data_IF_880957188494
#
_entry.id   IF_880957188494
#
_cell.length_a   1.000
_cell.length_b   1.000
_cell.length_c   1.000
_cell.angle_alpha   90.00
_cell.angle_beta   90.00
_cell.angle_gamma   90.00
#
_symmetry.space_group_name_H-M   'P 1'
#
loop_
_entity.id
_entity.type
_entity.pdbx_description
1 polymer ?
#
# COMPACT_ATOMS: atom_id res chain seq x y z
N UNK A 1 -26.48 -3.94 -10.38
CA UNK A 1 -25.96 -3.22 -9.07
C UNK A 1 -25.25 -1.67 -9.29
N UNK A 2 -25.28 -0.71 -8.08
CA UNK A 2 -24.65 0.96 -8.28
C UNK A 2 -23.10 0.67 -7.30
N UNK A 3 -22.33 1.84 -7.83
CA UNK A 3 -21.35 2.01 -7.85
C UNK A 3 -21.24 4.23 -7.07
N UNK A 4 -20.77 4.56 -6.19
CA UNK A 4 -21.04 5.54 -6.02
C UNK A 4 -20.02 6.28 -6.85
N UNK A 5 -20.52 7.37 -7.70
CA UNK A 5 -19.87 8.10 -8.49
C UNK A 5 -19.51 9.34 -7.45
N UNK A 6 -18.36 10.07 -8.00
CA UNK A 6 -17.65 11.03 -7.27
C UNK A 6 -17.09 11.90 -8.99
N UNK A 7 -18.09 13.31 -8.62
CA UNK A 7 -17.64 13.40 -10.01
C UNK A 7 -16.16 14.77 -9.97
N UNK A 8 -15.70 15.19 -9.21
CA UNK A 8 -14.59 15.43 -8.81
C UNK A 8 -14.20 15.19 -7.47
N UNK A 9 -12.50 15.24 -7.32
CA UNK A 9 -11.51 14.73 -6.14
C UNK A 9 -12.32 15.41 -4.77
N UNK A 10 -12.47 16.67 -4.80
CA UNK A 10 -12.94 17.75 -3.46
C UNK A 10 -14.06 16.90 -3.32
N UNK A 11 -15.20 16.53 -4.04
CA UNK A 11 -16.50 16.14 -3.43
C UNK A 11 -16.83 15.38 -2.40
N UNK A 12 -17.34 16.10 -1.68
CA UNK A 12 -17.29 15.42 -0.04
C UNK A 12 -18.40 15.14 0.35
N UNK A 13 -19.98 15.64 -0.72
CA UNK A 13 -21.33 15.55 -0.20
C UNK A 13 -22.13 15.13 -1.81
N UNK A 14 -23.39 15.00 -1.78
CA UNK A 14 -24.39 15.13 -2.99
C UNK A 14 -23.29 14.01 -4.10
N UNK A 15 -22.98 12.60 -3.44
CA UNK A 15 -22.63 11.95 -4.42
C UNK A 15 -23.82 11.08 -5.33
N UNK A 16 -23.65 11.02 -6.38
CA UNK A 16 -24.08 10.28 -7.62
C UNK A 16 -24.13 8.73 -7.51
N UNK A 17 -24.62 8.12 -8.23
CA UNK A 17 -24.62 6.45 -8.64
C UNK A 17 -24.84 6.11 -9.79
N UNK A 18 -23.88 5.48 -10.38
CA UNK A 18 -24.01 4.79 -11.78
C UNK A 18 -23.64 3.33 -11.90
N UNK A 19 -24.72 2.79 -12.94
CA UNK A 19 -24.76 1.49 -12.43
C UNK A 19 -23.14 0.88 -13.79
N UNK A 20 -23.25 -0.67 -14.04
CA UNK A 20 -22.06 -1.39 -15.04
C UNK A 20 -22.10 -0.85 -16.62
N UNK A 21 -23.44 -0.77 -16.93
CA UNK A 21 -23.69 0.33 -18.37
C UNK A 21 -22.86 1.31 -18.28
N UNK A 22 -23.18 2.24 -17.74
CA UNK A 22 -22.91 3.38 -17.33
C UNK A 22 -21.44 3.56 -16.96
N UNK A 23 -20.82 2.64 -16.45
CA UNK A 23 -19.25 2.31 -15.95
C UNK A 23 -18.76 1.90 -17.37
N UNK A 24 -19.42 1.21 -17.83
CA UNK A 24 -18.70 0.41 -19.48
C UNK A 24 -18.83 1.70 -20.26
N UNK A 25 -19.96 2.52 -20.70
CA UNK A 25 -19.78 3.65 -21.44
C UNK A 25 -18.66 4.74 -21.23
N UNK A 26 -18.88 5.27 -19.77
CA UNK A 26 -17.59 5.63 -19.57
C UNK A 26 -15.88 5.47 -19.93
N UNK A 27 -15.76 3.71 -19.53
CA UNK A 27 -14.61 2.92 -19.81
C UNK A 27 -14.55 2.94 -21.36
N UNK A 28 -15.43 3.21 -22.45
CA UNK A 28 -15.33 2.60 -23.34
C UNK A 28 -15.00 3.84 -24.89
N UNK A 29 -16.04 5.21 -23.74
CA UNK A 29 -15.49 6.36 -24.75
C UNK A 29 -15.32 7.64 -23.83
N UNK A 30 -13.95 7.44 -22.72
CA UNK A 30 -13.82 7.99 -22.04
C UNK A 30 -13.88 9.60 -22.39
N UNK A 31 -13.91 11.57 -21.89
CA UNK A 31 -14.14 12.27 -21.23
C UNK A 31 -12.93 12.92 -22.15
N UNK A 32 -12.51 13.71 -23.58
CA UNK A 32 -11.39 14.51 -23.71
C UNK A 32 -10.82 16.01 -22.67
N UNK A 33 -10.04 15.57 -22.35
CA UNK A 33 -9.83 17.00 -21.78
C UNK A 33 -8.75 17.64 -22.60
N UNK A 34 -8.25 19.16 -22.79
CA UNK A 34 -7.51 20.00 -23.17
C UNK A 34 -6.55 20.25 -22.47
N UNK A 35 -6.14 19.00 -22.06
CA UNK A 35 -3.98 19.61 -21.66
C UNK A 35 -3.43 18.38 -22.24
N UNK A 36 -1.91 18.49 -22.21
CA UNK A 36 -0.59 17.79 -22.35
C UNK A 36 -0.22 16.96 -20.80
N UNK A 37 -0.98 17.47 -19.54
CA UNK A 37 -0.68 17.20 -18.74
C UNK A 37 -0.91 16.08 -17.95
N UNK A 38 -0.71 14.91 -17.42
CA UNK A 38 -1.26 13.67 -17.22
C UNK A 38 -2.06 13.94 -15.44
N UNK A 39 -1.21 14.61 -15.00
CA UNK A 39 -1.34 15.00 -13.44
C UNK A 39 -2.65 15.85 -13.28
N UNK A 40 -2.91 16.96 -14.27
CA UNK A 40 -4.12 18.00 -14.34
C UNK A 40 -5.01 16.98 -15.21
N UNK A 41 -5.13 16.40 -15.98
CA UNK A 41 -6.12 15.61 -16.96
C UNK A 41 -6.98 14.71 -15.28
N UNK A 42 -5.93 14.09 -14.98
CA UNK A 42 -6.33 13.58 -13.48
C UNK A 42 -7.57 14.18 -12.11
N UNK A 43 -7.22 15.30 -12.57
CA UNK A 43 -7.70 16.27 -11.30
C UNK A 43 -9.01 16.40 -11.98
N UNK A 44 -9.33 16.30 -13.10
CA UNK A 44 -10.49 16.94 -13.66
C UNK A 44 -11.47 15.21 -14.21
N UNK A 45 -10.93 14.02 -13.98
CA UNK A 45 -11.31 12.94 -13.80
C UNK A 45 -12.46 12.75 -12.80
N UNK A 46 -13.29 12.28 -12.75
CA UNK A 46 -14.49 11.18 -12.19
C UNK A 46 -13.61 10.47 -11.34
N UNK A 47 -14.48 9.39 -10.54
CA UNK A 47 -14.10 8.29 -9.87
C UNK A 47 -15.07 7.82 -9.15
N UNK A 48 -14.82 6.56 -8.67
CA UNK A 48 -15.76 5.35 -8.27
C UNK A 48 -15.32 4.64 -7.15
N UNK A 49 -16.30 4.20 -5.82
CA UNK A 49 -15.66 3.31 -5.19
C UNK A 49 -16.24 1.65 -5.03
N UNK A 50 -15.75 1.00 -4.66
CA UNK A 50 -16.03 -0.19 -4.66
C UNK A 50 -17.56 -0.72 -4.27
N UNK A 51 -18.46 0.00 -3.52
CA UNK A 51 -19.67 -0.01 -2.95
C UNK A 51 -20.60 1.03 -2.76
N UNK A 52 -21.44 1.00 -2.88
CA UNK A 52 -22.80 1.83 -2.65
C UNK A 52 -23.22 2.54 -1.62
N UNK A 53 -22.01 2.50 -0.50
CA UNK A 53 -22.20 3.29 0.29
C UNK A 53 -22.71 4.82 0.24
N UNK A 54 -23.76 5.51 0.60
CA UNK A 54 -23.92 7.31 -0.42
C UNK A 54 -22.56 7.93 0.11
N UNK A 55 -21.73 7.83 0.73
CA UNK A 55 -20.30 8.46 1.28
C UNK A 55 -18.68 7.45 1.16
N UNK A 56 -17.79 8.28 0.91
CA UNK A 56 -16.59 7.53 1.28
C UNK A 56 -15.78 7.72 2.53
N UNK A 57 -16.59 7.83 3.96
CA UNK A 57 -16.18 7.95 5.04
C UNK A 57 -15.62 6.44 5.47
N UNK A 58 -14.58 6.29 5.73
CA UNK A 58 -14.08 4.81 6.08
C UNK A 58 -15.17 4.14 7.32
N UNK A 59 -15.51 4.90 8.38
CA UNK A 59 -16.53 4.25 9.40
C UNK A 59 -17.80 4.10 8.75
N UNK A 60 -18.03 5.09 7.88
CA UNK A 60 -19.60 4.97 7.28
C UNK A 60 -19.36 3.78 5.98
N UNK A 61 -18.34 3.57 4.88
CA UNK A 61 -18.30 2.27 4.45
C UNK A 61 -18.58 0.67 5.40
N UNK A 62 -17.36 1.01 6.09
CA UNK A 62 -17.75 -0.22 7.11
C UNK A 62 -18.54 -1.16 7.69
N UNK A 63 -19.12 0.58 8.16
CA UNK A 63 -20.59 0.16 9.16
C UNK A 63 -21.88 -0.24 7.62
N UNK A 64 -21.86 0.13 6.49
CA UNK A 64 -22.69 -0.03 5.40
C UNK A 64 -22.00 -1.90 4.84
N UNK A 65 -20.67 -2.15 4.99
CA UNK A 65 -20.36 -3.58 4.91
C UNK A 65 -21.34 -4.34 3.56
N UNK A 66 -20.91 -3.37 2.45
CA UNK A 66 -22.28 -3.96 1.21
C UNK A 66 -21.09 -3.44 0.14
N UNK A 67 -20.23 -4.29 -0.56
CA UNK A 67 -19.61 -4.05 -1.73
C UNK A 67 -19.80 -4.97 -2.89
N UNK A 68 -20.07 -3.81 -3.97
CA UNK A 68 -21.22 -4.14 -5.20
C UNK A 68 -19.99 -4.00 -6.43
N UNK A 69 -18.63 -3.51 -6.21
CA UNK A 69 -17.59 -4.02 -7.24
C UNK A 69 -15.66 -4.24 -6.47
N UNK A 70 -15.53 -5.34 -7.44
CA UNK A 70 -14.12 -5.58 -7.12
C UNK A 70 -13.20 -4.40 -8.30
N UNK A 71 -12.33 -4.61 -7.87
CA UNK A 71 -11.80 -3.60 -8.12
C UNK A 71 -9.70 -3.85 -8.43
N UNK A 72 -8.81 -3.59 -9.31
CA UNK A 72 -7.43 -3.42 -8.91
C UNK A 72 -6.77 -2.54 -9.77
N UNK A 73 -5.36 -1.86 -9.09
CA UNK A 73 -5.02 -0.78 -9.82
C UNK A 73 -3.20 -1.85 -10.00
N UNK A 74 -3.06 -1.62 -11.34
CA UNK A 74 -2.18 -2.20 -11.41
C UNK A 74 -0.54 -1.11 -12.04
N UNK A 75 -0.07 -0.58 -11.17
CA UNK A 75 0.95 0.32 -11.51
C UNK A 75 2.68 -0.25 -11.72
N UNK A 76 3.14 0.21 -12.90
CA UNK A 76 4.45 -0.38 -13.74
C UNK A 76 4.18 -1.56 -13.91
N UNK A 77 3.08 -2.42 -14.27
CA UNK A 77 3.17 -4.38 -14.42
C UNK A 77 4.22 -4.52 -15.55
N UNK A 78 4.31 -5.52 -15.64
CA UNK A 78 5.18 -6.63 -16.74
C UNK A 78 4.00 -6.92 -17.74
N UNK A 79 2.30 -7.05 -16.48
CA UNK A 79 1.72 -7.40 -17.80
C UNK A 79 1.33 -6.51 -18.70
N UNK A 80 0.87 -7.50 -20.00
CA UNK A 80 -0.02 -6.48 -21.24
C UNK A 80 -1.34 -6.64 -20.90
N UNK A 81 -2.52 -5.98 -21.65
CA UNK A 81 -3.67 -6.18 -21.35
C UNK A 81 -3.66 -7.76 -21.94
N UNK A 82 -3.66 -8.18 -22.46
CA UNK A 82 -3.92 -9.74 -23.13
C UNK A 82 -3.22 -10.53 -22.17
N UNK A 83 -2.24 -10.55 -21.14
CA UNK A 83 -2.07 -11.00 -20.12
C UNK A 83 -3.15 -11.11 -19.05
N UNK A 84 -3.56 -10.02 -18.68
CA UNK A 84 -4.93 -9.46 -17.45
C UNK A 84 -6.34 -10.18 -18.00
N UNK A 85 -6.37 -10.11 -19.36
CA UNK A 85 -7.57 -10.65 -19.85
C UNK A 85 -7.26 -12.42 -20.04
N UNK A 86 -6.49 -13.12 -20.03
CA UNK A 86 -6.04 -14.26 -19.87
C UNK A 86 -5.62 -15.34 -18.23
N UNK A 87 -5.37 -14.02 -17.64
CA UNK A 87 -5.42 -14.56 -16.25
C UNK A 87 -6.94 -14.45 -15.31
N UNK A 88 -7.81 -13.61 -15.77
CA UNK A 88 -9.24 -12.96 -15.07
C UNK A 88 -9.84 -14.06 -15.73
N UNK A 89 -9.89 -14.36 -17.22
CA UNK A 89 -10.82 -15.65 -17.80
C UNK A 89 -10.27 -17.41 -17.43
N UNK A 90 -8.86 -17.21 -17.44
CA UNK A 90 -8.61 -17.95 -16.50
C UNK A 90 -8.93 -18.66 -14.44
N UNK A 91 -9.39 -17.72 -14.38
CA UNK A 91 -9.67 -17.48 -12.70
C UNK A 91 -11.28 -17.73 -12.93
N UNK A 92 -12.23 -18.23 -14.09
CA UNK A 92 -13.45 -18.13 -14.17
C UNK A 92 -13.99 -16.60 -13.92
N UNK A 93 -13.95 -15.81 -14.38
CA UNK A 93 -13.93 -14.43 -14.23
C UNK A 93 -14.39 -13.84 -16.18
N UNK A 94 -15.73 -13.48 -16.10
CA UNK A 94 -16.66 -13.63 -17.21
C UNK A 94 -17.40 -11.97 -17.58
N UNK A 95 -17.40 -11.27 -16.98
CA UNK A 95 -17.88 -10.01 -16.47
C UNK A 95 -16.58 -8.70 -15.64
N UNK A 96 -15.85 -8.57 -17.03
CA UNK A 96 -15.03 -7.50 -16.57
C UNK A 96 -14.39 -5.99 -17.62
N UNK A 97 -14.11 -4.83 -17.08
CA UNK A 97 -13.34 -3.83 -17.80
C UNK A 97 -11.88 -3.44 -17.08
N UNK A 98 -11.09 -3.63 -18.07
CA UNK A 98 -9.89 -2.90 -18.21
C UNK A 98 -9.46 -1.88 -18.85
N UNK A 99 -8.86 -1.16 -18.35
CA UNK A 99 -8.29 0.34 -19.06
C UNK A 99 -7.02 0.94 -18.59
N UNK A 100 -6.43 1.73 -19.73
CA UNK A 100 -5.35 2.44 -19.33
C UNK A 100 -5.21 3.45 -18.41
N UNK A 101 -4.34 3.81 -17.22
CA UNK A 101 -4.33 4.99 -16.50
C UNK A 101 -4.44 6.12 -17.23
N UNK A 102 -4.62 7.31 -16.44
CA UNK A 102 -4.14 9.02 -17.38
C UNK A 102 -2.16 9.03 -17.12
N UNK A 103 -1.49 8.25 -16.23
CA UNK A 103 0.07 7.94 -15.86
C UNK A 103 0.47 7.05 -16.83
N UNK A 104 -0.56 6.18 -17.96
CA UNK A 104 -0.24 5.01 -18.63
C UNK A 104 1.56 5.59 -19.63
N UNK A 105 2.38 5.10 -19.18
CA UNK A 105 3.48 5.34 -20.07
C UNK A 105 3.33 6.88 -20.14
N UNK A 106 4.08 7.74 -19.54
CA UNK A 106 3.72 9.34 -19.19
C UNK A 106 5.17 9.42 -18.04
N UNK A 107 6.01 10.16 -18.53
CA UNK A 107 6.77 10.43 -17.47
C UNK A 107 7.80 9.61 -16.68
N UNK A 108 8.23 8.47 -18.18
CA UNK A 108 9.30 7.13 -17.32
C UNK A 108 8.67 6.11 -17.07
N UNK A 109 7.13 6.13 -16.95
CA UNK A 109 6.14 5.05 -15.84
C UNK A 109 6.20 4.01 -16.86
N UNK A 110 5.94 3.11 -16.66
CA UNK A 110 5.24 1.43 -17.46
C UNK A 110 4.03 1.79 -17.94
N UNK A 111 3.42 0.17 -17.69
CA UNK A 111 2.32 -0.41 -18.06
C UNK A 111 1.77 -0.18 -16.63
N UNK A 112 0.64 0.50 -16.66
CA UNK A 112 -0.68 1.54 -15.92
C UNK A 112 -1.54 1.02 -16.13
N UNK A 113 -2.46 -0.02 -15.38
CA UNK A 113 -4.18 -0.65 -16.09
C UNK A 113 -4.53 -0.09 -14.49
N UNK A 114 -6.26 -0.28 -14.75
CA UNK A 114 -7.10 -0.46 -13.88
C UNK A 114 -8.33 -1.57 -14.40
N UNK A 115 -8.47 -2.57 -13.62
CA UNK A 115 -9.50 -3.81 -13.80
C UNK A 115 -10.59 -3.43 -12.52
N UNK A 116 -11.57 -3.76 -13.07
CA UNK A 116 -13.17 -3.81 -12.45
C UNK A 116 -13.89 -5.11 -12.80
N UNK A 117 -14.44 -5.59 -11.80
CA UNK A 117 -15.27 -6.99 -11.79
C UNK A 117 -16.23 -6.49 -11.64
N UNK A 118 -17.57 -7.19 -12.66
CA UNK A 118 -18.60 -7.16 -12.33
C UNK A 118 -19.31 -8.05 -11.28
N UNK A 119 -19.69 -8.20 -10.10
CA UNK A 119 -20.50 -9.20 -9.18
C UNK A 119 -22.32 -9.19 -9.48
N UNK A 120 -22.32 -10.74 -9.36
CA UNK A 120 -23.83 -10.81 -9.78
C UNK A 120 -24.42 -10.38 -8.28
N UNK A 121 -24.05 -10.50 -6.75
CA UNK A 121 -24.64 -9.56 -5.49
C UNK A 121 -23.01 -9.10 -5.03
N UNK A 122 -23.66 -8.21 -4.15
CA UNK A 122 -22.91 -7.62 -3.38
C UNK A 122 -22.23 -8.45 -2.10
N UNK A 123 -20.90 -8.59 -1.24
CA UNK A 123 -20.35 -8.67 -0.97
C UNK A 123 -20.24 -8.10 0.64
N UNK A 124 -19.91 -9.01 1.32
CA UNK A 124 -19.63 -8.23 2.76
C UNK A 124 -17.78 -8.00 2.36
N UNK A 125 -17.50 -7.11 3.64
CA UNK A 125 -16.26 -6.75 3.69
C UNK A 125 -15.46 -8.04 3.48
N UNK A 126 -15.50 -8.91 4.53
CA UNK A 126 -14.17 -10.16 4.83
C UNK A 126 -14.46 -10.56 3.27
N UNK A 127 -15.65 -10.94 2.94
CA UNK A 127 -15.49 -11.83 1.49
C UNK A 127 -14.83 -10.85 0.44
N UNK A 128 -15.17 -9.32 0.55
CA UNK A 128 -14.66 -8.76 -0.95
C UNK A 128 -12.62 -8.30 -0.29
N UNK A 129 -11.99 -8.38 0.90
CA UNK A 129 -10.89 -8.51 1.32
C UNK A 129 -10.36 -9.46 1.23
N UNK A 130 -10.56 -10.73 1.31
CA UNK A 130 -10.15 -11.81 0.73
C UNK A 130 -10.26 -12.43 -0.58
N UNK A 131 -11.12 -11.56 -1.17
CA UNK A 131 -10.74 -11.88 -2.83
C UNK A 131 -10.14 -10.69 -3.60
N UNK A 132 -9.80 -9.10 -3.00
CA UNK A 132 -9.04 -8.31 -3.46
C UNK A 132 -7.58 -8.25 -3.15
N UNK A 133 -7.63 -9.42 -1.89
CA UNK A 133 -6.06 -9.96 -1.68
C UNK A 133 -5.56 -10.62 -2.56
N UNK A 134 -6.72 -11.74 -2.92
CA UNK A 134 -6.39 -13.10 -3.75
C UNK A 134 -5.71 -12.58 -5.30
N UNK A 135 -6.94 -11.79 -6.04
CA UNK A 135 -6.87 -10.99 -6.68
C UNK A 135 -5.64 -10.72 -7.18
N UNK A 136 -5.47 -9.18 -6.29
CA UNK A 136 -4.12 -8.91 -6.41
C UNK A 136 -2.73 -9.41 -6.82
N UNK A 137 -2.93 -10.64 -5.98
CA UNK A 137 -2.17 -11.81 -5.60
C UNK A 137 -1.99 -12.21 -7.23
N UNK A 138 -2.57 -12.77 -7.79
CA UNK A 138 -3.02 -13.44 -9.27
C UNK A 138 -2.41 -12.54 -10.38
N UNK A 139 -2.42 -11.43 -10.27
CA UNK A 139 -2.21 -9.81 -11.20
C UNK A 139 -1.29 -9.44 -10.51
N UNK A 140 -0.84 -9.70 -9.51
CA UNK A 140 0.86 -8.35 -8.88
C UNK A 140 0.39 -7.05 -9.06
N UNK A 141 -1.00 -6.65 -8.83
CA UNK A 141 -1.43 -5.77 -8.46
C UNK A 141 -1.09 -4.93 -7.05
N UNK A 142 -1.61 -3.64 -6.73
CA UNK A 142 -1.72 -3.73 -5.50
C UNK A 142 -2.88 -3.80 -4.86
N UNK A 143 -2.23 -4.26 -3.78
CA UNK A 143 -3.50 -4.71 -2.92
C UNK A 143 -4.27 -3.46 -2.02
N UNK A 144 -5.00 -3.24 -2.86
CA UNK A 144 -6.45 -1.90 -1.32
C UNK A 144 -7.03 -2.45 -0.83
N UNK A 145 -7.17 -3.97 -0.55
CA UNK A 145 -8.02 -4.29 0.35
C UNK A 145 -7.74 -4.02 1.64
N UNK A 146 -7.09 -3.21 2.26
CA UNK A 146 -6.87 -2.16 3.36
C UNK A 146 -7.23 -1.28 3.70
N UNK A 147 -7.75 -0.32 2.31
CA UNK A 147 -8.18 0.86 2.26
C UNK A 147 -9.25 0.59 1.15
N UNK A 148 -10.86 0.56 2.29
CA UNK A 148 -11.99 0.29 1.42
C UNK A 148 -13.01 1.01 0.81
N UNK A 149 -12.26 2.55 1.63
CA UNK A 149 -12.46 3.34 1.15
C UNK A 149 -11.41 4.11 -0.46
N UNK A 150 -10.71 3.78 -0.58
CA UNK A 150 -10.17 3.83 -2.07
C UNK A 150 -10.57 4.29 -3.10
N UNK A 151 -10.83 5.43 -3.33
CA UNK A 151 -11.26 5.58 -4.96
C UNK A 151 -10.42 5.51 -6.12
N UNK A 152 -11.00 4.97 -7.17
CA UNK A 152 -10.51 4.65 -8.64
C UNK A 152 -11.02 5.51 -9.50
N UNK A 153 -9.90 6.64 -10.26
CA UNK A 153 -10.35 7.23 -10.65
C UNK A 153 -10.84 6.55 -12.42
N UNK A 154 -12.15 7.18 -12.96
CA UNK A 154 -12.52 6.69 -14.50
C UNK A 154 -11.09 7.08 -15.08
N UNK A 155 -10.95 6.93 -16.53
CA UNK A 155 -10.33 7.08 -17.31
C UNK A 155 -10.97 8.25 -17.97
N UNK A 156 -9.67 9.42 -18.59
CA UNK A 156 -9.91 10.36 -19.39
C UNK A 156 -8.92 10.66 -20.64
N UNK A 157 -9.52 11.24 -21.58
CA UNK A 157 -7.98 10.82 -22.85
C UNK A 157 -7.83 12.49 -23.03
N UNK A 158 -6.47 13.03 -23.14
CA UNK A 158 -5.98 14.40 -23.25
C UNK A 158 -5.21 14.27 -23.97
N UNK A 159 -4.00 15.54 -24.40
CA UNK A 159 -3.33 15.52 -25.63
C UNK A 159 -2.05 14.52 -25.22
N UNK A 160 -1.83 13.80 -26.47
CA UNK A 160 -0.51 13.14 -26.18
C UNK A 160 -0.71 11.61 -25.19
N UNK A 161 -2.15 11.42 -24.85
CA UNK A 161 -2.86 9.76 -23.97
C UNK A 161 -2.16 9.05 -24.87
N UNK A 162 -1.99 7.91 -24.69
CA UNK A 162 -2.47 6.80 -24.71
C UNK A 162 -3.03 6.08 -24.32
N UNK A 163 -4.30 5.96 -24.80
CA UNK A 163 -5.49 4.92 -24.14
C UNK A 163 -6.29 3.87 -24.64
N UNK A 164 -6.02 2.96 -23.77
CA UNK A 164 -6.89 1.34 -24.49
C UNK A 164 -7.95 0.97 -23.41
N UNK A 165 -8.76 0.62 -23.81
CA UNK A 165 -9.53 -0.59 -22.80
C UNK A 165 -9.71 -1.67 -24.06
N UNK A 166 -10.08 -2.76 -22.46
CA UNK A 166 -10.63 -4.35 -22.97
C UNK A 166 -12.03 -4.66 -22.15
N UNK A 167 -12.67 -5.01 -22.69
CA UNK A 167 -14.72 -4.67 -22.17
C UNK A 167 -14.66 -6.55 -22.55
N UNK A 168 -14.59 -7.40 -20.98
CA UNK A 168 -15.39 -8.54 -21.49
C UNK A 168 -16.57 -8.86 -21.09
N UNK A 169 -17.48 -8.81 -21.73
CA UNK A 169 -19.01 -9.54 -21.52
C UNK A 169 -20.01 -10.73 -21.13
N UNK A 170 -19.37 -10.95 -20.36
CA UNK A 170 -20.10 -12.16 -19.78
C UNK A 170 -20.91 -12.30 -18.46
N UNK A 171 -20.79 -13.00 -17.96
CA UNK A 171 -21.69 -13.22 -16.61
C UNK A 171 -21.04 -12.61 -15.49
N UNK A 172 -22.05 -12.02 -14.69
CA UNK A 172 -21.39 -11.25 -13.38
C UNK A 172 -21.29 -12.12 -12.43
N UNK A 173 -19.58 -12.15 -11.85
CA UNK A 173 -19.31 -12.99 -11.00
C UNK A 173 -19.97 -13.32 -9.73
N UNK A 174 -20.32 -14.41 -9.42
CA UNK A 174 -21.32 -15.01 -8.72
C UNK A 174 -20.04 -16.04 -7.67
N UNK A 175 -20.40 -15.81 -5.73
CA UNK A 175 -19.21 -16.13 -5.30
C UNK A 175 -19.91 -17.62 -5.08
N UNK A 176 -21.35 -18.36 -4.85
CA UNK A 176 -21.81 -19.34 -4.53
C UNK A 176 -21.27 -20.63 -5.09
N UNK A 177 -20.41 -21.67 -4.77
CA UNK A 177 -19.88 -22.59 -5.50
C UNK A 177 -19.03 -22.32 -6.46
N UNK A 178 -18.25 -20.74 -5.98
CA UNK A 178 -16.71 -20.46 -7.41
C UNK A 178 -15.71 -21.17 -7.09
N UNK A 179 -14.82 -21.80 -7.71
CA UNK A 179 -13.59 -22.41 -7.04
C UNK A 179 -13.07 -21.07 -7.01
N UNK A 180 -12.93 -20.19 -7.62
CA UNK A 180 -12.34 -18.83 -7.42
C UNK A 180 -11.87 -18.02 -6.07
N UNK A 181 -13.47 -18.34 -5.38
CA UNK A 181 -13.96 -18.50 -3.84
C UNK A 181 -13.21 -19.09 -3.22
N UNK A 182 -13.04 -20.16 -3.16
CA UNK A 182 -12.55 -21.58 -2.69
C UNK A 182 -11.10 -21.19 -2.34
N UNK A 183 -10.49 -21.20 -3.98
CA UNK A 183 -9.28 -20.41 -3.65
C UNK A 183 -8.47 -19.39 -3.22
N UNK A 184 -9.57 -18.05 -2.96
CA UNK A 184 -9.01 -17.10 -2.18
C UNK A 184 -8.72 -17.59 -0.57
N UNK A 185 -10.22 -18.45 0.00
CA UNK A 185 -9.99 -18.80 1.54
C UNK A 185 -9.11 -19.71 1.64
N UNK A 186 -8.68 -20.43 0.27
CA UNK A 186 -7.18 -21.52 0.80
C UNK A 186 -6.34 -20.58 1.19
N UNK A 187 -6.06 -19.40 -0.03
CA UNK A 187 -4.98 -18.91 0.18
C UNK A 187 -4.50 -18.02 1.23
N UNK A 188 -5.72 -17.68 1.80
CA UNK A 188 -5.88 -16.69 3.36
C UNK A 188 -5.50 -17.24 4.28
N UNK A 189 -6.34 -18.48 4.46
CA UNK A 189 -5.97 -19.70 5.43
C UNK A 189 -4.65 -19.90 5.16
N UNK A 190 -3.77 -20.10 4.42
CA UNK A 190 -2.30 -20.35 4.06
C UNK A 190 -1.44 -19.32 4.80
N UNK A 191 -1.83 -18.07 3.90
CA UNK A 191 -1.16 -16.56 5.07
C UNK A 191 -1.81 -16.66 6.18
N UNK A 192 -3.17 -16.68 6.98
CA UNK A 192 -2.94 -16.68 8.16
C UNK A 192 -1.96 -17.59 8.84
N UNK A 193 -1.81 -18.82 8.40
CA UNK A 193 -0.90 -19.69 9.24
C UNK A 193 0.46 -19.88 9.21
N UNK A 194 0.79 -19.50 7.63
CA UNK A 194 2.44 -18.99 7.68
C UNK A 194 2.18 -17.74 8.70
N UNK A 195 2.10 -16.79 8.63
CA UNK A 195 1.88 -15.38 9.87
C UNK A 195 2.00 -16.10 11.41
N UNK A 196 1.66 -16.72 11.31
CA UNK A 196 1.51 -17.61 12.62
C UNK A 196 2.40 -18.10 13.44
N UNK A 197 3.00 -19.02 12.34
CA UNK A 197 4.29 -19.76 12.47
C UNK A 197 5.32 -18.58 12.69
N UNK A 198 5.39 -17.54 11.87
CA UNK A 198 6.33 -16.93 11.35
C UNK A 198 6.58 -16.06 12.95
N UNK A 199 5.46 -15.41 13.30
CA UNK A 199 5.22 -14.76 14.64
C UNK A 199 6.00 -15.37 15.84
N UNK A 200 5.11 -16.70 15.92
CA UNK A 200 5.57 -17.48 16.54
C UNK A 200 7.21 -17.59 17.17
N UNK A 201 7.79 -18.37 16.20
CA UNK A 201 9.19 -18.34 15.76
C UNK A 201 10.11 -16.66 16.17
N UNK A 202 9.70 -16.13 15.37
CA UNK A 202 10.48 -14.78 15.77
C UNK A 202 10.13 -13.85 16.44
N UNK A 203 8.94 -13.93 17.28
CA UNK A 203 9.07 -12.98 18.40
C UNK A 203 9.75 -13.06 19.24
N UNK A 204 10.46 -14.10 19.72
CA UNK A 204 11.52 -14.51 20.75
C UNK A 204 12.82 -13.66 20.26
N UNK A 205 13.29 -13.53 19.27
CA UNK A 205 14.62 -12.92 18.07
C UNK A 205 14.22 -11.27 18.24
N UNK A 206 13.42 -10.67 18.39
CA UNK A 206 12.88 -8.99 18.52
C UNK A 206 14.14 -8.89 19.59
N UNK A 207 14.97 -8.29 19.05
CA UNK A 207 15.83 -7.47 20.05
C UNK A 207 15.44 -5.72 20.35
N UNK A 208 15.49 -5.24 21.56
CA UNK A 208 15.69 -3.86 21.67
C UNK A 208 15.76 -3.21 20.57
N UNK A 209 15.53 -1.99 20.25
CA UNK A 209 16.10 -0.90 19.17
C UNK A 209 17.16 -0.75 19.50
N UNK A 210 18.30 -0.38 18.40
CA UNK A 210 19.97 -0.01 19.30
C UNK A 210 20.01 0.94 20.09
N UNK A 211 20.72 0.44 20.74
CA UNK A 211 21.36 0.84 22.15
C UNK A 211 21.33 2.38 22.38
N UNK A 212 21.00 3.78 22.48
CA UNK A 212 21.30 4.69 22.09
C UNK A 212 21.61 5.52 23.65
N UNK A 213 22.78 6.18 23.40
CA UNK A 213 23.73 6.79 24.53
C UNK A 213 22.99 8.38 24.94
N UNK A 214 21.35 8.22 25.27
CA UNK A 214 21.30 9.90 25.45
C UNK A 214 22.33 10.19 27.07
N UNK A 215 22.56 11.28 26.92
CA UNK A 215 22.64 12.36 27.80
C UNK A 215 21.13 12.87 28.55
N UNK A 216 21.30 12.87 30.06
CA UNK A 216 20.26 13.28 30.87
C UNK A 216 18.99 14.26 29.69
N UNK A 217 18.06 13.90 30.00
CA UNK A 217 17.09 15.19 28.95
C UNK A 217 17.07 15.43 27.64
N UNK A 218 18.01 14.59 26.85
CA UNK A 218 17.84 14.52 25.60
C UNK A 218 16.51 13.35 24.98
N UNK A 219 16.05 13.30 24.07
CA UNK A 219 15.06 12.60 23.15
C UNK A 219 15.59 12.09 21.90
N UNK A 220 15.20 10.46 21.89
CA UNK A 220 15.72 9.60 21.12
C UNK A 220 15.27 10.13 19.58
N UNK A 221 16.28 9.79 18.80
CA UNK A 221 16.06 10.67 16.93
C UNK A 221 15.32 9.21 17.16
N UNK A 222 15.78 8.08 17.02
CA UNK A 222 15.04 6.75 16.61
C UNK A 222 13.51 6.36 16.93
N UNK A 223 13.41 6.93 18.37
CA UNK A 223 12.17 6.36 18.71
C UNK A 223 11.00 7.38 18.07
N UNK A 224 11.25 8.50 17.75
CA UNK A 224 10.86 10.01 17.00
C UNK A 224 10.68 9.46 15.74
N UNK A 225 11.47 8.57 14.85
CA UNK A 225 11.64 8.04 13.56
C UNK A 225 10.82 6.98 13.76
N UNK A 226 10.53 6.05 14.29
CA UNK A 226 9.77 5.09 14.50
C UNK A 226 8.09 5.18 14.97
N UNK A 227 8.24 6.79 15.35
CA UNK A 227 6.82 6.86 15.31
C UNK A 227 6.34 7.49 14.48
N UNK A 228 6.85 8.32 13.45
CA UNK A 228 6.81 9.10 12.43
C UNK A 228 6.29 8.51 11.23
N UNK A 229 6.22 7.14 10.71
CA UNK A 229 6.06 6.06 9.75
C UNK A 229 5.22 5.46 10.46
N UNK A 230 4.33 4.72 9.02
CA UNK A 230 3.16 3.62 8.88
C UNK A 230 4.56 2.74 8.16
N UNK A 231 3.93 1.36 8.43
CA UNK A 231 4.90 0.25 8.13
C UNK A 231 4.61 0.07 6.41
N UNK A 232 2.89 0.01 6.08
CA UNK A 232 2.07 0.19 4.75
C UNK A 232 2.96 0.92 3.85
N UNK A 233 3.01 2.31 4.47
CA UNK A 233 3.12 3.71 3.60
C UNK A 233 4.83 3.91 3.25
N UNK A 234 5.48 3.54 4.24
CA UNK A 234 7.08 2.85 4.44
C UNK A 234 7.58 1.88 3.48
N UNK A 235 6.77 0.31 3.20
CA UNK A 235 7.04 -0.23 2.65
C UNK A 235 6.61 0.18 0.77
N UNK A 236 5.65 0.52 0.58
CA UNK A 236 4.90 1.09 -0.70
C UNK A 236 5.83 2.10 -1.04
N UNK A 237 6.47 2.70 -0.07
CA UNK A 237 7.61 4.12 -0.91
C UNK A 237 9.15 3.44 -1.24
N UNK A 238 9.39 2.09 -1.01
CA UNK A 238 10.67 1.48 -1.23
C UNK A 238 10.37 0.31 -2.30
N UNK A 239 8.88 0.76 -2.81
CA UNK A 239 8.51 -0.40 -4.01
C UNK A 239 7.72 -1.91 -3.64
N UNK A 240 7.68 -2.63 -2.28
CA UNK A 240 7.16 -3.35 -1.55
C UNK A 240 5.87 -3.53 -1.92
N UNK A 241 5.72 -4.86 -2.79
CA UNK A 241 3.77 -5.14 -2.77
C UNK A 241 3.32 -6.08 -1.84
N UNK A 242 2.14 -5.73 -1.16
CA UNK A 242 1.57 -6.63 -0.34
C UNK A 242 1.06 -7.78 -1.53
N UNK A 243 0.97 -8.84 -0.94
CA UNK A 243 0.38 -10.51 -0.92
C UNK A 243 -0.13 -10.86 0.31
N UNK A 244 -1.37 -10.32 0.65
CA UNK A 244 -1.93 -10.62 1.57
C UNK A 244 -1.41 -10.46 3.25
N UNK A 245 -0.74 -11.26 3.98
CA UNK A 245 0.05 -11.15 5.30
C UNK A 245 1.45 -10.28 4.91
N UNK A 246 2.02 -11.45 3.80
CA UNK A 246 3.31 -11.11 3.46
C UNK A 246 3.69 -10.00 2.41
N UNK A 247 4.75 -9.43 2.41
CA UNK A 247 5.11 -8.52 1.54
C UNK A 247 6.09 -8.61 0.64
N UNK A 248 6.16 -8.50 -0.69
CA UNK A 248 7.03 -8.88 -1.77
C UNK A 248 8.09 -7.75 -2.11
N UNK A 249 9.58 -8.35 -1.44
CA UNK A 249 10.83 -6.72 -1.70
C UNK A 249 10.63 -7.03 -3.70
N UNK A 250 10.95 -5.19 -3.43
CA UNK A 250 11.46 -5.43 -4.88
C UNK A 250 11.86 -5.56 -5.93
N UNK A 251 12.96 -6.33 -4.87
CA UNK A 251 14.29 -6.66 -5.71
C UNK A 251 13.76 -8.34 -5.95
N UNK A 252 12.50 -9.05 -5.99
CA UNK A 252 12.57 -10.43 -5.31
C UNK A 252 12.34 -10.77 -7.38
N UNK A 253 12.94 -11.63 -7.63
CA UNK A 253 12.62 -12.45 -9.09
C UNK A 253 11.88 -13.41 -8.63
N UNK A 254 11.43 -14.01 -7.43
CA UNK A 254 10.44 -14.73 -7.20
C UNK A 254 9.14 -13.86 -7.26
N UNK A 255 7.97 -14.66 -7.23
CA UNK A 255 6.49 -14.32 -7.17
C UNK A 255 6.52 -14.27 -5.73
N UNK A 256 7.05 -14.89 -4.95
CA UNK A 256 6.41 -15.03 -3.72
C UNK A 256 6.37 -14.44 -2.29
N UNK A 257 5.91 -13.65 -1.99
CA UNK A 257 6.25 -12.48 -0.45
C UNK A 257 7.20 -13.21 0.51
N UNK A 258 7.61 -12.91 1.02
CA UNK A 258 8.68 -13.49 2.34
C UNK A 258 8.28 -12.42 3.22
N UNK A 259 8.27 -11.42 3.50
CA UNK A 259 8.72 -10.16 4.56
C UNK A 259 7.40 -9.98 5.22
N UNK A 260 7.20 -9.58 6.31
CA UNK A 260 6.04 -9.64 7.41
C UNK A 260 6.65 -8.31 8.57
N UNK A 261 5.24 -7.98 8.88
CA UNK A 261 4.92 -7.01 9.74
C UNK A 261 4.63 -7.43 10.85
N UNK A 262 5.45 -7.73 11.73
CA UNK A 262 5.19 -8.59 13.60
C UNK A 262 4.44 -7.97 14.56
N UNK A 263 3.45 -8.01 14.81
CA UNK A 263 3.89 -7.67 16.63
C UNK A 263 5.00 -7.74 17.48
N UNK A 264 5.81 -6.58 18.34
CA UNK A 264 6.23 -7.64 19.03
C UNK A 264 5.94 -7.51 20.57
N UNK A 265 6.28 -8.00 21.49
CA UNK A 265 6.15 -8.19 22.94
C UNK A 265 5.62 -6.89 23.53
N UNK A 266 6.31 -5.98 23.03
CA UNK A 266 6.63 -4.59 23.50
C UNK A 266 5.50 -3.31 22.65
N UNK A 267 4.18 -4.28 22.15
CA UNK A 267 3.40 -3.87 21.57
C UNK A 267 4.06 -3.03 20.31
N UNK A 268 5.30 -2.99 20.00
CA UNK A 268 5.73 -2.14 18.94
C UNK A 268 5.92 -2.91 17.15
N UNK A 269 5.43 -2.80 15.96
CA UNK A 269 5.43 -3.24 15.10
C UNK A 269 6.82 -2.80 14.68
N UNK A 270 7.31 -4.44 14.04
CA UNK A 270 8.70 -4.81 13.69
C UNK A 270 8.81 -5.77 12.35
N UNK A 271 9.49 -4.95 11.32
CA UNK A 271 9.80 -5.40 9.90
C UNK A 271 10.43 -7.00 9.77
N UNK A 272 10.48 -7.88 9.52
CA UNK A 272 10.92 -9.50 9.51
C UNK A 272 10.79 -9.72 7.94
N UNK A 273 12.00 -10.61 7.75
CA UNK A 273 12.14 -10.94 6.36
C UNK A 273 13.34 -12.37 6.25
N UNK A 274 12.68 -12.90 5.81
CA UNK A 274 13.55 -14.67 5.28
C UNK A 274 13.36 -14.44 3.67
N UNK A 275 13.27 -13.37 2.64
CA UNK A 275 12.83 -13.22 1.59
C UNK A 275 14.56 -12.79 1.44
N UNK A 276 15.56 -13.79 0.49
CA UNK A 276 17.17 -13.86 0.24
C UNK A 276 17.36 -12.79 -0.81
N UNK A 277 16.15 -12.24 -1.23
CA UNK A 277 16.71 -10.95 -2.55
C UNK A 277 16.49 -9.76 -1.52
N UNK A 278 16.34 -10.12 -0.51
CA UNK A 278 15.93 -8.53 0.61
C UNK A 278 16.97 -7.99 1.53
N UNK A 279 17.72 -6.89 1.01
CA UNK A 279 18.56 -6.01 1.71
C UNK A 279 18.13 -6.36 3.42
N UNK A 280 17.21 -6.06 3.50
CA UNK A 280 16.49 -6.01 4.75
C UNK A 280 16.14 -7.40 5.75
N UNK A 281 16.52 -8.78 4.69
CA UNK A 281 16.44 -10.16 5.71
C UNK A 281 17.48 -10.47 6.31
N UNK A 282 17.95 -9.75 7.62
CA UNK A 282 18.94 -9.55 8.56
C UNK A 282 18.63 -11.02 9.67
N UNK A 283 17.81 -11.69 9.33
CA UNK A 283 17.52 -12.50 10.02
C UNK A 283 16.81 -12.51 11.33
N UNK A 284 16.82 -11.34 11.61
CA UNK A 284 16.14 -10.79 13.11
C UNK A 284 14.76 -9.68 12.81
N UNK A 285 14.47 -9.58 13.62
CA UNK A 285 13.28 -8.29 13.40
C UNK A 285 13.58 -6.95 13.43
N UNK A 286 13.06 -5.80 12.59
CA UNK A 286 13.96 -4.80 12.73
C UNK A 286 12.89 -3.80 13.01
N UNK A 287 13.13 -2.57 13.55
CA UNK A 287 12.02 -1.45 13.28
C UNK A 287 12.13 -0.23 12.29
N UNK A 288 11.95 0.86 12.65
CA UNK A 288 11.68 1.81 10.87
C UNK A 288 13.08 2.15 11.12
N UNK A 289 13.75 2.72 11.87
CA UNK A 289 15.37 3.34 11.90
C UNK A 289 16.16 2.41 10.89
N UNK A 290 16.23 1.17 11.55
CA UNK A 290 16.97 -0.11 11.46
C UNK A 290 16.69 -0.70 9.77
N UNK A 291 15.29 -0.01 9.61
CA UNK A 291 14.98 -0.21 7.93
C UNK A 291 15.88 0.50 7.16
N UNK A 292 14.98 1.81 7.55
CA UNK A 292 15.62 3.21 7.03
C UNK A 292 17.24 2.96 6.19
N UNK A 293 17.63 2.73 7.73
CA UNK A 293 19.17 2.22 7.65
C UNK A 293 19.99 1.47 6.69
N UNK A 294 19.05 0.56 6.62
CA UNK A 294 19.61 -0.47 5.76
C UNK A 294 18.89 -0.01 4.11
N UNK A 295 18.27 0.42 3.51
CA UNK A 295 17.89 0.55 2.53
C UNK A 295 17.78 2.35 2.00
N UNK A 296 18.12 2.98 2.75
CA UNK A 296 19.05 4.34 2.46
C UNK A 296 21.04 4.76 2.46
N UNK A 297 20.71 4.04 3.86
CA UNK A 297 22.32 4.66 4.28
C UNK A 297 23.51 3.09 4.29
N UNK A 298 22.94 2.24 3.76
CA UNK A 298 24.30 1.05 3.74
C UNK A 298 24.58 0.34 5.17
N UNK A 299 23.29 0.67 6.07
CA UNK A 299 23.83 -0.02 7.20
C UNK A 299 24.39 1.00 8.31
N UNK A 300 25.00 2.20 7.90
CA UNK A 300 25.64 3.36 8.67
C UNK A 300 24.12 3.68 9.38
N UNK A 301 24.69 3.29 10.86
CA UNK A 301 23.43 4.06 11.42
C UNK A 301 24.13 5.08 12.21
N UNK A 302 25.16 5.88 12.36
CA UNK A 302 25.80 6.79 12.53
C UNK A 302 25.30 8.21 11.46
N UNK A 303 25.77 7.78 10.11
CA UNK A 303 25.15 8.48 8.85
C UNK A 303 23.70 8.29 9.18
N UNK A 304 22.76 7.61 9.26
CA UNK A 304 21.17 7.45 9.31
C UNK A 304 21.12 8.28 10.34
N UNK A 305 21.05 8.56 11.41
CA UNK A 305 20.62 9.30 12.55
C UNK A 305 21.05 10.80 12.28
N UNK A 306 22.37 11.25 11.66
CA UNK A 306 22.51 12.48 11.44
C UNK A 306 21.35 13.11 10.43
N UNK A 307 21.50 12.00 9.46
CA UNK A 307 20.65 12.87 8.03
C UNK A 307 19.16 12.94 8.51
N UNK A 308 18.45 12.01 9.19
CA UNK A 308 17.25 12.12 9.98
C UNK A 308 16.57 12.80 10.55
N UNK A 309 17.74 13.18 11.51
CA UNK A 309 17.48 14.14 12.95
C UNK A 309 17.30 15.66 12.04
N UNK A 310 17.50 15.67 10.57
CA UNK A 310 17.49 17.30 10.10
C UNK A 310 15.85 16.91 9.39
N UNK A 311 14.97 15.99 9.94
CA UNK A 311 13.54 15.90 9.37
C UNK A 311 12.81 16.44 10.83
N UNK A 312 13.82 16.57 12.24
CA UNK A 312 12.98 16.21 13.16
C UNK A 312 13.71 17.97 13.99
N UNK A 313 13.06 19.18 13.49
CA UNK A 313 14.07 19.95 13.70
C UNK A 313 14.54 20.67 15.08
N UNK A 314 13.09 20.57 15.74
CA UNK A 314 12.94 20.96 17.29
C UNK A 314 13.96 20.25 17.95
N UNK A 315 13.60 18.95 17.82
CA UNK A 315 14.37 17.73 18.14
C UNK A 315 15.61 17.71 18.55
N UNK A 316 16.22 17.71 17.18
CA UNK A 316 17.81 17.78 16.50
C UNK A 316 18.34 19.31 17.87
N UNK A 317 17.45 20.17 17.46
CA UNK A 317 17.89 21.68 18.54
C UNK A 317 18.07 21.46 19.71
N UNK A 318 16.78 20.48 20.36
CA UNK A 318 16.89 20.47 21.80
C UNK A 318 17.99 19.25 21.96
N UNK A 319 18.19 18.27 21.47
CA UNK A 319 19.34 17.56 21.68
C UNK A 319 20.70 18.62 21.70
N UNK A 320 20.96 19.31 21.37
CA UNK A 320 22.41 19.82 20.48
C UNK A 320 21.99 21.08 22.39
N UNK A 321 21.12 21.71 22.22
CA UNK A 321 21.02 22.22 23.76
C UNK A 321 21.72 21.45 24.56
N UNK A 322 20.73 20.67 24.50
CA UNK A 322 21.17 19.61 25.93
C UNK A 322 22.75 18.58 25.88
N UNK A 323 23.26 18.61 24.98
CA UNK A 323 24.58 18.13 24.55
C UNK A 323 25.52 19.47 24.96
N UNK A 324 25.40 20.86 24.76
CA UNK A 324 26.05 21.84 24.86
C UNK A 324 25.94 22.08 26.43
N UNK A 325 24.81 21.84 27.22
CA UNK A 325 24.52 22.41 28.43
C UNK A 325 25.58 21.54 29.58
N UNK A 326 25.54 20.47 29.13
CA UNK A 326 26.09 18.80 29.68
C UNK A 326 28.02 19.15 29.81
N UNK A 327 28.28 19.40 27.91
CA UNK A 327 29.87 19.75 28.32
C UNK A 327 30.22 20.79 29.32
N UNK A 328 29.34 21.69 29.56
CA UNK A 328 29.60 22.77 29.82
C UNK A 328 29.54 22.51 31.69
N UNK A 329 28.31 21.54 31.88
CA UNK A 329 28.84 20.93 33.75
C UNK A 329 29.96 20.48 33.92
N UNK A 330 29.97 19.14 32.81
CA UNK A 330 31.66 18.45 33.19
C UNK A 330 32.85 19.27 33.38
N UNK A 331 33.34 20.42 32.13
CA UNK A 331 33.91 21.36 32.49
C UNK A 331 34.35 22.25 33.73
N UNK A 332 33.12 22.80 34.06
CA UNK A 332 33.03 23.34 35.51
C UNK A 332 33.44 22.34 36.80
N UNK A 333 32.88 21.44 36.47
CA UNK A 333 33.03 19.85 37.63
C UNK A 333 34.37 19.72 38.00
N UNK A 334 35.29 19.43 36.34
CA UNK A 334 36.51 19.02 36.64
C UNK A 334 37.28 20.07 36.72
N UNK A 335 37.28 21.43 36.73
CA UNK A 335 37.93 22.87 37.62
C UNK A 335 37.64 22.57 38.82
N UNK A 336 36.56 22.28 39.49
CA UNK A 336 36.17 22.17 40.79
C UNK A 336 36.94 21.00 41.38
N UNK A 337 37.55 19.44 41.06
CA UNK A 337 37.92 18.57 41.33
C UNK A 337 39.16 18.53 41.15
N UNK A 338 39.97 19.41 40.23
CA UNK A 338 41.47 19.62 40.30
C UNK A 338 41.68 20.81 40.92
N UNK A 339 41.04 21.20 41.99
CA UNK A 339 41.82 21.95 43.26
C UNK A 339 41.37 21.37 44.53
#
# INVERSE_FOLDING_TARGET
MKYLLIEHIQQTHDFDFIDWQTLTQLISSPPFIQTSVARQAKKLSKAITATDCPNKRLEDITAHNHFTLLRLDLDDTEHCMKTINDTLLGLGIHSFLVHTTASHRQDGKGNRYRVYIELGHGLNLDEWRILQTYLAYCLLADDCSNRPQQIMFLPVRFIGSEYHCHINTGSPLNLGGSQLFDDAITFDTEQKRQAQVIKQEKVAQIKPSHPEHLINGQVSIIDVVNQSYSWPELLNQYGYKRQGRAWLPPESTSKTAGAYILSGPDGKARYYSHHTSDPCATGKCIDQFDFLTLRSFAGDSGTALKALAKYFPEQDAHNKRQYIAYQQALKLHSIREGR
#
